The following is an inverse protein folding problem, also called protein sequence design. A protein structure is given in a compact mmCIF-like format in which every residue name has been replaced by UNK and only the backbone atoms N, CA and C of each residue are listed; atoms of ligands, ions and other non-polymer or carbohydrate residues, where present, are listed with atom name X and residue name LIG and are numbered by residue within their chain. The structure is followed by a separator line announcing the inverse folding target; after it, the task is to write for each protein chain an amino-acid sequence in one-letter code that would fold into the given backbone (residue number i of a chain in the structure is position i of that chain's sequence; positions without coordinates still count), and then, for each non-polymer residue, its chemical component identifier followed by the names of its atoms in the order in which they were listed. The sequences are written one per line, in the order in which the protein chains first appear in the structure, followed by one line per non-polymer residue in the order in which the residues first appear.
data_IF_306740316065
#
_entry.id   IF_306740316065
#
_cell.length_a   1.000
_cell.length_b   1.000
_cell.length_c   1.000
_cell.angle_alpha   90.00
_cell.angle_beta   90.00
_cell.angle_gamma   90.00
#
_symmetry.space_group_name_H-M   'P 1'
#
loop_
_entity.id
_entity.type
_entity.pdbx_description
1 polymer ?
#
# COMPACT_ATOMS: atom_id res chain seq x y z
N UNK A 1 13.43 -16.19 -11.81
CA UNK A 1 12.79 -15.04 -10.98
C UNK A 1 11.33 -15.78 -10.55
N UNK A 2 10.52 -16.23 -10.98
CA UNK A 2 9.27 -17.07 -10.70
C UNK A 2 8.31 -15.98 -10.62
N UNK A 3 8.09 -14.66 -11.19
CA UNK A 3 7.08 -14.31 -11.44
C UNK A 3 6.64 -13.79 -12.91
N UNK A 4 5.36 -13.70 -13.23
CA UNK A 4 4.68 -14.11 -14.72
C UNK A 4 5.06 -12.91 -15.52
N UNK A 5 5.35 -13.69 -16.85
CA UNK A 5 6.05 -12.84 -18.04
C UNK A 5 4.96 -12.00 -18.26
N UNK A 6 6.11 -10.43 -18.03
CA UNK A 6 5.72 -8.93 -18.43
C UNK A 6 6.58 -8.00 -18.93
N UNK A 7 6.06 -6.89 -19.70
CA UNK A 7 7.03 -6.35 -20.46
C UNK A 7 6.84 -4.66 -19.70
N UNK A 8 6.18 -4.77 -18.34
CA UNK A 8 6.55 -3.27 -17.47
C UNK A 8 6.94 -3.78 -16.22
N UNK A 9 8.28 -3.58 -15.98
CA UNK A 9 8.82 -3.76 -14.60
C UNK A 9 8.83 -2.40 -14.08
N UNK A 10 9.25 -2.43 -12.41
CA UNK A 10 9.93 -1.36 -12.00
C UNK A 10 11.21 -1.92 -11.30
N UNK A 11 12.40 -0.97 -11.23
CA UNK A 11 13.19 -1.33 -10.65
C UNK A 11 13.17 0.17 -9.53
N UNK A 12 12.85 -0.54 -8.38
CA UNK A 12 12.84 0.75 -7.00
C UNK A 12 14.01 0.66 -6.54
N UNK A 13 14.69 1.71 -6.29
CA UNK A 13 15.98 1.66 -5.45
C UNK A 13 15.26 2.29 -4.05
N UNK A 14 15.46 1.56 -3.15
CA UNK A 14 15.57 1.48 -1.53
C UNK A 14 15.93 2.53 -0.89
N UNK A 15 16.64 4.06 -1.63
CA UNK A 15 17.75 4.26 -1.02
C UNK A 15 17.85 4.71 0.38
N UNK A 16 16.13 5.53 0.92
CA UNK A 16 16.30 6.26 2.41
C UNK A 16 15.82 5.10 3.06
N UNK A 17 15.50 3.64 2.31
CA UNK A 17 15.11 2.66 3.81
C UNK A 17 16.74 1.59 4.05
N UNK A 18 17.23 2.28 5.09
CA UNK A 18 17.63 1.82 6.06
C UNK A 18 18.00 0.12 6.08
N UNK A 19 17.02 -0.76 5.84
CA UNK A 19 16.13 -2.04 5.64
C UNK A 19 15.84 -2.77 4.01
N UNK A 20 16.63 -1.63 3.41
CA UNK A 20 16.32 -2.00 2.02
C UNK A 20 14.71 -2.79 1.77
N UNK A 21 14.26 -3.27 2.43
CA UNK A 21 12.78 -4.55 2.12
C UNK A 21 11.31 -3.74 2.83
N UNK A 22 11.21 -2.65 3.26
CA UNK A 22 9.69 -2.24 3.51
C UNK A 22 8.48 -2.37 2.74
N UNK A 23 9.02 -2.14 1.29
CA UNK A 23 8.13 -2.49 -0.21
C UNK A 23 7.89 -3.96 -0.01
N UNK A 24 9.17 -4.43 -0.23
CA UNK A 24 9.08 -5.92 -0.05
C UNK A 24 8.33 -6.84 1.07
N UNK A 25 8.18 -6.24 2.04
CA UNK A 25 7.28 -7.10 2.74
C UNK A 25 6.06 -6.83 3.37
N UNK A 26 6.06 -5.57 2.54
CA UNK A 26 4.26 -5.02 2.65
C UNK A 26 4.05 -5.76 1.92
N UNK A 27 4.48 -6.18 0.42
CA UNK A 27 3.60 -6.08 -0.48
C UNK A 27 3.88 -8.33 0.03
N UNK A 28 4.36 -8.58 0.47
CA UNK A 28 4.60 -10.31 0.58
C UNK A 28 3.79 -10.58 1.42
N UNK A 29 3.86 -10.11 2.55
CA UNK A 29 2.86 -10.33 3.94
C UNK A 29 0.99 -10.13 3.34
N UNK A 30 1.13 -9.07 2.52
CA UNK A 30 -0.75 -8.64 2.25
C UNK A 30 -1.04 -9.42 1.16
N UNK A 31 -0.09 -10.08 0.40
CA UNK A 31 -0.79 -11.29 -0.78
C UNK A 31 -0.26 -13.14 0.14
N UNK A 32 0.02 -12.78 1.51
CA UNK A 32 0.07 -14.08 2.07
C UNK A 32 -1.19 -13.93 2.88
N UNK A 33 -2.08 -12.97 2.63
CA UNK A 33 -4.00 -13.15 3.54
C UNK A 33 -4.04 -13.89 2.14
N UNK A 34 -4.77 -13.67 1.08
CA UNK A 34 -5.29 -14.62 0.14
C UNK A 34 -4.67 -14.08 -1.36
N UNK A 35 -3.45 -15.15 -1.81
CA UNK A 35 -3.03 -14.82 -3.53
C UNK A 35 -3.72 -14.99 -3.92
N UNK A 36 -5.32 -15.56 -4.44
CA UNK A 36 -5.52 -16.06 -5.01
C UNK A 36 -6.91 -14.67 -5.56
N UNK A 37 -7.16 -14.19 -4.51
CA UNK A 37 -8.42 -13.40 -4.55
C UNK A 37 -7.97 -12.09 -4.74
N UNK A 38 -6.88 -11.46 -3.81
CA UNK A 38 -5.81 -10.30 -4.01
C UNK A 38 -5.11 -10.39 -4.47
N UNK A 39 -4.75 -9.16 -5.20
CA UNK A 39 -3.78 -8.62 -6.07
C UNK A 39 -3.13 -7.96 -5.12
N UNK A 40 -1.57 -8.58 -4.35
CA UNK A 40 -0.18 -7.52 -4.20
C UNK A 40 0.57 -7.65 -4.71
N UNK A 41 1.72 -6.60 -4.80
CA UNK A 41 2.98 -6.36 -5.96
C UNK A 41 3.69 -7.79 -5.95
N UNK A 42 4.58 -8.04 -7.20
CA UNK A 42 5.43 -9.37 -6.49
C UNK A 42 6.31 -8.43 -6.77
N UNK A 43 7.05 -8.92 -6.27
CA UNK A 43 8.62 -8.62 -5.90
C UNK A 43 10.18 -9.32 -5.74
N UNK A 44 10.93 -8.72 -6.36
CA UNK A 44 12.62 -9.63 -6.02
C UNK A 44 13.13 -8.32 -5.37
N UNK A 45 14.27 -8.90 -4.79
CA UNK A 45 15.65 -8.44 -4.40
C UNK A 45 16.68 -8.84 -5.45
N UNK A 46 17.26 -7.92 -6.70
CA UNK A 46 18.18 -7.94 -7.57
C UNK A 46 19.42 -6.89 -7.16
N UNK A 47 20.46 -6.96 -7.21
CA UNK A 47 21.85 -6.16 -7.63
C UNK A 47 21.57 -5.29 -8.66
N UNK A 48 21.84 -4.48 -8.88
CA UNK A 48 22.03 -3.90 -10.43
C UNK A 48 23.31 -3.34 -11.06
N UNK A 49 23.55 -3.69 -11.99
CA UNK A 49 25.03 -3.39 -12.35
C UNK A 49 24.29 -2.70 -13.78
N UNK A 50 25.36 -1.54 -13.89
CA UNK A 50 24.95 -0.30 -15.01
C UNK A 50 26.13 -0.63 -16.08
N UNK A 51 25.96 -0.73 -17.41
CA UNK A 51 27.06 -0.94 -18.24
C UNK A 51 27.21 0.52 -18.58
N UNK A 52 28.53 1.51 -18.80
CA UNK A 52 28.61 2.31 -19.13
C UNK A 52 30.42 2.54 -19.50
N UNK A 53 30.92 3.34 -20.42
CA UNK A 53 32.25 3.86 -20.95
C UNK A 53 33.03 2.09 -20.83
N UNK A 54 32.44 0.83 -21.39
CA UNK A 54 33.07 -0.10 -21.56
C UNK A 54 33.11 -0.76 -19.91
N UNK A 55 32.69 -0.65 -19.01
CA UNK A 55 32.33 -1.49 -17.76
C UNK A 55 31.41 -0.99 -17.13
N UNK A 56 31.53 -2.73 -16.21
CA UNK A 56 29.77 -2.24 -15.42
C UNK A 56 30.18 -1.96 -13.95
N UNK A 57 29.28 -0.98 -13.39
CA UNK A 57 29.43 0.00 -12.11
C UNK A 57 27.79 -0.77 -11.41
N UNK A 58 28.25 -0.98 -10.28
CA UNK A 58 27.45 -1.52 -9.37
C UNK A 58 26.74 -0.25 -8.97
N UNK A 59 25.15 -0.63 -8.83
CA UNK A 59 24.27 0.44 -8.08
C UNK A 59 23.87 0.44 -7.38
N UNK A 60 24.12 -1.01 -6.62
CA UNK A 60 23.24 -0.93 -5.32
C UNK A 60 22.53 -2.45 -5.51
N UNK A 61 21.51 -2.44 -4.65
CA UNK A 61 20.07 -3.02 -4.06
C UNK A 61 19.15 -2.47 -4.18
N UNK A 62 18.67 -2.92 -5.46
CA UNK A 62 17.07 -2.65 -6.01
C UNK A 62 15.74 -3.95 -5.51
N UNK A 63 14.52 -3.35 -5.80
CA UNK A 63 13.64 -4.11 -5.39
C UNK A 63 12.79 -4.15 -7.06
N UNK A 64 13.26 -5.36 -7.94
CA UNK A 64 12.52 -5.39 -9.16
C UNK A 64 10.76 -6.20 -8.52
N UNK A 65 9.59 -4.59 -8.99
CA UNK A 65 8.40 -4.76 -9.02
C UNK A 65 7.34 -5.02 -9.96
N UNK A 66 6.78 -6.01 -9.49
CA UNK A 66 5.31 -5.58 -10.84
C UNK A 66 4.97 -4.18 -10.94
N UNK A 67 4.65 -3.45 -11.77
CA UNK A 67 3.34 -2.19 -12.47
C UNK A 67 2.07 -3.07 -12.08
N UNK A 68 1.41 -2.23 -11.32
CA UNK A 68 0.17 -2.22 -11.13
C UNK A 68 -0.60 -1.98 -12.62
N UNK A 69 -1.61 -2.86 -12.69
CA UNK A 69 -2.19 -2.80 -13.99
C UNK A 69 -3.14 -4.18 -14.26
N UNK A 70 -4.03 -3.54 -15.35
CA UNK A 70 -4.92 -4.77 -15.97
C UNK A 70 -3.95 -5.67 -16.74
N UNK A 71 -3.80 -7.05 -15.84
CA UNK A 71 -3.08 -7.85 -16.89
C UNK A 71 -3.56 -9.82 -15.88
N UNK A 72 -3.94 -10.80 -16.54
CA UNK A 72 -4.59 -11.86 -16.58
C UNK A 72 -3.78 -12.23 -14.40
N UNK A 73 -2.87 -12.02 -14.70
CA UNK A 73 -1.73 -12.36 -13.51
C UNK A 73 -1.45 -11.35 -12.30
N UNK A 74 -2.45 -10.02 -12.89
CA UNK A 74 -1.98 -8.62 -11.79
C UNK A 74 -3.97 -8.62 -11.26
N UNK A 75 -3.98 -7.47 -11.86
CA UNK A 75 -5.52 -7.36 -11.46
C UNK A 75 -6.29 -7.35 -12.85
N UNK A 76 -7.17 -8.55 -12.36
CA UNK A 76 -7.89 -9.32 -13.52
C UNK A 76 -8.99 -8.94 -13.87
N UNK A 77 -9.71 -7.95 -14.54
CA UNK A 77 -10.44 -7.33 -14.73
C UNK A 77 -10.82 -7.09 -16.38
N UNK A 78 -11.78 -7.54 -16.95
CA UNK A 78 -12.09 -7.46 -18.28
C UNK A 78 -12.26 -5.88 -19.28
N UNK A 79 -11.52 -5.95 -20.12
CA UNK A 79 -10.77 -5.22 -21.03
C UNK A 79 -12.60 -4.50 -21.55
N UNK A 80 -12.57 -2.93 -21.59
CA UNK A 80 -13.27 -1.94 -22.13
C UNK A 80 -13.32 -1.94 -23.43
N UNK A 81 -14.22 -2.09 -24.35
CA UNK A 81 -14.44 -2.10 -25.92
C UNK A 81 -14.84 -0.50 -26.01
N UNK A 82 -14.23 0.15 -26.97
CA UNK A 82 -14.82 1.51 -27.17
C UNK A 82 -15.77 1.72 -27.22
N UNK A 83 -17.27 0.52 -27.72
CA UNK A 83 -18.46 0.61 -28.07
C UNK A 83 -19.17 0.26 -26.91
N UNK A 84 -18.64 -0.04 -25.51
CA UNK A 84 -19.20 -0.40 -24.42
C UNK A 84 -18.52 0.32 -23.18
N UNK A 85 -19.36 0.58 -22.25
CA UNK A 85 -19.15 1.44 -21.23
C UNK A 85 -19.22 0.16 -20.05
N UNK A 86 -19.08 -0.68 -20.25
CA UNK A 86 -19.49 -1.82 -19.43
C UNK A 86 -17.70 -2.46 -19.47
N UNK A 87 -17.47 -3.27 -18.10
CA UNK A 87 -15.65 -3.28 -18.13
C UNK A 87 -15.60 -3.40 -17.11
N UNK A 88 -13.84 -3.32 -17.08
CA UNK A 88 -12.90 -2.89 -16.29
C UNK A 88 -12.34 -1.94 -16.17
N UNK A 89 -12.63 -1.22 -14.53
CA UNK A 89 -11.72 0.26 -14.73
C UNK A 89 -10.66 0.13 -13.39
N UNK A 90 -9.57 0.88 -13.86
CA UNK A 90 -8.49 0.83 -12.46
C UNK A 90 -8.23 2.18 -12.34
N UNK A 91 -8.34 2.70 -11.02
CA UNK A 91 -8.23 4.17 -10.69
C UNK A 91 -7.48 4.31 -9.76
N UNK A 92 -6.74 5.46 -9.74
CA UNK A 92 -5.73 5.80 -8.93
C UNK A 92 -6.08 7.40 -7.95
N UNK A 93 -5.85 7.05 -6.75
CA UNK A 93 -6.47 7.93 -5.72
C UNK A 93 -4.68 8.72 -5.74
N UNK A 94 -4.44 9.92 -5.99
CA UNK A 94 -2.85 11.00 -5.72
C UNK A 94 -3.25 11.96 -5.64
N UNK A 95 -2.11 12.64 -5.86
CA UNK A 95 -1.87 14.38 -5.61
C UNK A 95 -1.17 14.77 -6.88
N UNK A 96 -1.58 16.03 -7.06
CA UNK A 96 -1.22 17.23 -8.19
C UNK A 96 -2.06 16.21 -9.46
N UNK A 97 -3.44 15.88 -9.37
CA UNK A 97 -3.78 15.45 -10.60
C UNK A 97 -4.21 16.03 -11.59
N UNK A 98 -3.48 16.40 -12.85
CA UNK A 98 -3.97 17.30 -14.19
C UNK A 98 -5.73 16.81 -14.36
N UNK A 99 -6.28 18.01 -14.31
CA UNK A 99 -8.25 18.12 -14.70
C UNK A 99 -8.14 17.32 -16.23
N UNK A 100 -7.53 16.73 -16.98
CA UNK A 100 -7.61 16.39 -18.19
C UNK A 100 -7.34 14.87 -17.81
N UNK A 101 -7.04 14.76 -17.15
CA UNK A 101 -6.97 13.11 -16.62
C UNK A 101 -7.79 12.44 -15.14
N UNK A 102 -7.96 13.60 -14.55
CA UNK A 102 -8.92 13.38 -12.83
C UNK A 102 -10.51 12.82 -13.52
N UNK A 103 -10.99 12.28 -12.46
CA UNK A 103 -12.46 11.63 -13.17
C UNK A 103 -13.62 13.18 -12.90
N UNK A 104 -14.47 12.81 -13.53
CA UNK A 104 -15.28 13.76 -13.58
C UNK A 104 -16.51 13.86 -12.28
N UNK A 105 -17.12 14.96 -11.83
CA UNK A 105 -17.40 15.30 -10.56
C UNK A 105 -16.45 15.78 -9.59
N UNK A 106 -16.88 16.79 -8.71
CA UNK A 106 -15.90 17.24 -8.02
C UNK A 106 -15.64 16.37 -6.95
N UNK A 107 -16.69 15.44 -6.37
CA UNK A 107 -15.99 14.34 -5.33
C UNK A 107 -15.33 13.74 -5.77
N UNK A 108 -14.88 13.67 -7.39
CA UNK A 108 -13.83 12.36 -7.31
C UNK A 108 -12.47 12.95 -8.22
N UNK A 109 -12.33 14.12 -8.05
CA UNK A 109 -11.30 14.89 -8.35
C UNK A 109 -10.30 14.36 -8.01
N UNK A 110 -9.65 13.89 -6.92
CA UNK A 110 -8.39 13.03 -7.06
C UNK A 110 -8.20 11.69 -7.19
N UNK A 111 -8.95 11.55 -7.87
CA UNK A 111 -8.93 10.16 -8.72
C UNK A 111 -8.58 10.10 -10.46
N UNK A 112 -7.30 9.64 -10.90
CA UNK A 112 -7.53 9.20 -12.35
C UNK A 112 -7.17 8.09 -12.98
N UNK A 113 -7.38 7.81 -13.68
CA UNK A 113 -7.71 6.39 -15.15
C UNK A 113 -6.49 6.30 -14.54
N UNK A 114 -5.56 5.07 -14.35
CA UNK A 114 -4.66 3.83 -14.79
C UNK A 114 -4.97 2.89 -15.55
N UNK A 115 -6.46 2.25 -15.83
CA UNK A 115 -6.82 1.78 -16.69
C UNK A 115 -8.76 2.03 -17.09
N UNK A 116 -9.23 2.26 -17.96
CA UNK A 116 -8.03 2.55 -18.81
C UNK A 116 -7.66 3.62 -19.44
N UNK A 117 -6.43 3.41 -20.03
CA UNK A 117 -5.56 4.72 -20.18
C UNK A 117 -6.06 6.09 -20.53
N UNK A 118 -5.76 7.50 -20.09
CA UNK A 118 -7.00 8.56 -19.89
C UNK A 118 -6.65 8.76 -21.89
N UNK A 119 -5.73 8.38 -22.50
CA UNK A 119 -5.99 8.31 -24.24
C UNK A 119 -6.55 7.70 -24.57
N UNK A 120 -7.00 6.67 -24.49
CA UNK A 120 -7.55 6.02 -24.67
C UNK A 120 -9.05 5.61 -24.13
N UNK A 121 -9.67 5.69 -22.86
CA UNK A 121 -11.02 6.09 -22.69
C UNK A 121 -11.93 7.28 -23.32
N UNK A 122 -13.16 6.95 -23.43
CA UNK A 122 -14.09 7.67 -24.11
C UNK A 122 -14.76 8.78 -22.68
N UNK A 123 -15.49 9.73 -23.48
CA UNK A 123 -16.49 10.23 -22.53
C UNK A 123 -17.64 9.58 -21.66
N UNK A 124 -17.91 8.52 -22.40
CA UNK A 124 -19.29 7.95 -21.83
C UNK A 124 -18.40 7.26 -20.90
N UNK A 125 -17.24 6.69 -21.22
CA UNK A 125 -16.89 5.61 -19.93
C UNK A 125 -16.25 6.36 -18.75
N UNK A 126 -15.75 7.50 -19.07
CA UNK A 126 -15.35 8.66 -17.81
C UNK A 126 -16.69 8.90 -16.70
N UNK A 127 -18.14 9.13 -17.90
CA UNK A 127 -19.19 9.67 -16.85
C UNK A 127 -19.46 8.67 -16.29
N UNK A 128 -19.52 6.95 -16.81
CA UNK A 128 -20.19 6.02 -16.44
C UNK A 128 -19.43 5.52 -15.12
N UNK A 129 -18.14 5.28 -14.69
CA UNK A 129 -17.09 5.05 -13.51
C UNK A 129 -17.13 6.23 -12.48
N UNK A 130 -17.62 7.57 -13.41
CA UNK A 130 -17.27 8.26 -12.44
C UNK A 130 -18.97 8.67 -11.20
N UNK A 131 -19.62 8.50 -12.47
CA UNK A 131 -21.28 8.59 -11.85
C UNK A 131 -21.40 7.11 -10.66
N UNK A 132 -20.64 6.35 -10.88
CA UNK A 132 -20.60 4.75 -10.11
C UNK A 132 -19.90 5.20 -9.01
N UNK A 133 -19.08 5.99 -8.79
CA UNK A 133 -18.45 6.40 -7.47
C UNK A 133 -18.92 7.18 -7.07
N UNK A 134 -19.71 8.36 -7.53
CA UNK A 134 -20.40 9.53 -7.21
C UNK A 134 -21.76 8.65 -6.26
N UNK A 135 -22.34 7.52 -6.94
CA UNK A 135 -23.95 6.78 -6.09
C UNK A 135 -23.32 6.25 -5.42
N UNK A 136 -21.95 5.42 -5.45
CA UNK A 136 -21.65 4.65 -3.83
C UNK A 136 -21.31 5.54 -2.81
N UNK A 137 -20.81 6.55 -2.85
CA UNK A 137 -20.20 7.68 -2.05
C UNK A 137 -21.81 8.42 -1.28
N UNK A 138 -22.55 8.33 -2.34
CA UNK A 138 -24.03 8.79 -1.99
C UNK A 138 -24.90 7.98 -1.01
N UNK A 139 -24.79 6.52 -1.23
CA UNK A 139 -24.93 5.51 -0.75
C UNK A 139 -24.40 5.42 0.60
N UNK A 140 -22.94 5.48 0.52
CA UNK A 140 -22.45 5.01 1.78
C UNK A 140 -22.70 6.12 3.25
N UNK A 141 -22.56 7.55 2.66
CA UNK A 141 -23.04 8.56 3.30
C UNK A 141 -24.59 8.87 3.73
N UNK A 142 -25.31 7.92 3.26
CA UNK A 142 -26.91 8.11 3.26
C UNK A 142 -26.80 7.65 4.71
N UNK A 143 -27.80 7.74 5.59
CA UNK A 143 -28.36 6.87 6.94
C UNK A 143 -28.46 5.66 7.09
N UNK A 144 -28.98 5.36 6.01
CA UNK A 144 -29.40 3.82 6.19
C UNK A 144 -28.15 2.76 4.71
N UNK A 145 -27.00 3.44 4.87
CA UNK A 145 -26.09 3.05 4.57
C UNK A 145 -25.46 1.69 5.20
N UNK A 146 -26.06 0.98 6.20
CA UNK A 146 -25.61 -0.16 6.42
C UNK A 146 -26.78 -1.32 6.51
N UNK A 147 -28.17 -0.84 6.39
CA UNK A 147 -29.34 -1.76 6.31
C UNK A 147 -29.18 -2.37 4.91
N UNK A 148 -29.04 -3.48 5.32
CA UNK A 148 -28.95 -4.90 4.47
C UNK A 148 -29.99 -4.90 3.11
N UNK A 149 -31.57 -4.08 3.49
CA UNK A 149 -32.15 -4.38 3.04
C UNK A 149 -32.37 -2.67 2.25
N UNK A 150 -31.62 -2.01 2.62
CA UNK A 150 -31.53 -0.57 1.81
C UNK A 150 -31.24 -0.39 0.27
N UNK A 151 -31.50 0.49 -0.61
CA UNK A 151 -30.61 0.72 -1.67
C UNK A 151 -29.85 1.04 -1.30
N UNK A 152 -28.90 1.67 -0.63
CA UNK A 152 -27.83 2.27 0.22
C UNK A 152 -27.13 1.39 1.10
N UNK A 153 -27.18 -0.07 1.11
CA UNK A 153 -26.39 -0.66 1.98
C UNK A 153 -25.23 -0.99 0.98
N UNK A 154 -24.03 -0.43 1.62
CA UNK A 154 -22.88 -0.25 1.08
C UNK A 154 -21.97 -1.29 0.47
N UNK A 155 -22.41 -3.15 1.36
CA UNK A 155 -22.27 -4.29 0.28
C UNK A 155 -22.85 -4.29 -1.06
N UNK A 156 -24.08 -3.80 -1.41
CA UNK A 156 -24.30 -3.77 -2.92
C UNK A 156 -23.47 -3.01 -3.76
N UNK A 157 -22.35 -2.18 -2.84
CA UNK A 157 -21.98 -1.36 -3.76
C UNK A 157 -20.49 -1.99 -3.45
N UNK A 158 -19.81 -2.41 -2.80
CA UNK A 158 -18.16 -2.55 -2.60
C UNK A 158 -18.07 -4.47 -2.20
N UNK A 159 -16.55 -4.66 -2.83
CA UNK A 159 -16.59 -5.93 -1.98
C UNK A 159 -16.30 -6.07 -0.69
N UNK A 160 -16.73 -6.21 0.53
CA UNK A 160 -16.60 -6.23 1.89
C UNK A 160 -15.12 -6.47 2.43
N UNK A 161 -14.94 -7.83 1.75
CA UNK A 161 -13.32 -8.38 1.84
C UNK A 161 -12.24 -7.77 1.54
N UNK A 162 -12.11 -6.98 0.19
CA UNK A 162 -10.83 -6.45 -0.70
C UNK A 162 -11.06 -5.00 0.82
N UNK A 163 -12.13 -4.43 0.77
CA UNK A 163 -12.07 -3.56 1.43
C UNK A 163 -11.24 -3.67 2.86
N UNK A 164 -12.00 -5.32 3.46
CA UNK A 164 -10.99 -4.90 5.05
C UNK A 164 -9.93 -5.23 4.82
N UNK A 165 -9.20 -5.96 3.97
CA UNK A 165 -7.99 -6.63 3.61
C UNK A 165 -7.05 -5.79 3.46
N UNK A 166 -7.20 -4.62 2.69
CA UNK A 166 -6.68 -3.53 1.88
C UNK A 166 -6.52 -2.63 3.32
N UNK A 167 -7.78 -2.99 3.86
CA UNK A 167 -7.88 -1.40 5.69
C UNK A 167 -6.52 -2.25 6.60
N UNK A 168 -6.35 -3.43 6.80
CA UNK A 168 -5.34 -3.89 7.99
C UNK A 168 -4.42 -3.82 7.46
N UNK A 169 -3.91 -4.04 5.77
CA UNK A 169 -2.74 -4.02 5.12
C UNK A 169 -2.15 -2.54 5.50
N UNK A 170 -2.97 -1.62 4.95
CA UNK A 170 -2.76 -0.57 5.15
C UNK A 170 -2.03 0.39 6.14
N UNK A 171 -3.32 -0.04 7.43
CA UNK A 171 -3.45 0.26 9.09
C UNK A 171 -1.93 -0.77 9.71
N UNK A 172 -1.95 -1.38 9.54
CA UNK A 172 -0.85 -2.49 9.65
C UNK A 172 1.04 -2.14 9.35
N UNK A 173 1.12 -1.71 8.29
CA UNK A 173 2.26 -1.53 7.59
C UNK A 173 2.36 0.08 7.67
N UNK A 174 1.53 1.05 7.52
CA UNK A 174 1.67 2.16 8.35
C UNK A 174 2.07 2.85 7.17
N UNK A 175 1.70 3.45 6.24
CA UNK A 175 2.64 4.42 5.87
C UNK A 175 2.13 6.09 5.96
N UNK A 176 3.26 6.92 5.68
CA UNK A 176 3.27 8.18 6.38
C UNK A 176 1.89 8.91 5.33
N UNK A 177 1.83 8.35 4.32
CA UNK A 177 0.33 8.96 3.31
C UNK A 177 -0.71 8.57 3.39
N UNK A 178 -0.64 7.67 4.20
CA UNK A 178 -1.74 6.40 4.53
C UNK A 178 -3.09 6.94 4.10
N UNK A 179 -4.16 6.63 3.49
CA UNK A 179 -5.62 6.88 2.60
C UNK A 179 -5.84 8.12 1.79
N UNK A 180 -4.49 8.93 1.66
CA UNK A 180 -4.10 10.25 0.91
C UNK A 180 -3.86 10.09 -0.18
N UNK A 181 -2.98 9.14 -0.76
CA UNK A 181 -2.09 8.53 -2.21
C UNK A 181 -1.66 7.70 -1.90
N UNK A 182 -1.49 6.94 -3.27
CA UNK A 182 -0.66 5.48 -3.66
C UNK A 182 -1.77 4.66 -3.78
N UNK A 183 -3.39 5.08 -3.40
CA UNK A 183 -4.43 4.33 -2.75
C UNK A 183 -4.57 3.60 -4.66
N UNK A 184 -5.06 1.73 -4.45
CA UNK A 184 -5.52 1.89 -6.31
C UNK A 184 -6.98 1.67 -5.61
N UNK A 185 -8.37 1.47 -6.67
CA UNK A 185 -9.30 0.49 -6.69
C UNK A 185 -9.69 -0.03 -8.29
N UNK A 186 -10.20 -0.38 -8.30
CA UNK A 186 -10.93 -1.24 -9.37
C UNK A 186 -12.23 -1.97 -9.69
N UNK A 187 -12.85 -1.49 -10.39
CA UNK A 187 -14.52 -2.16 -10.62
C UNK A 187 -14.44 -2.97 -11.96
N UNK A 188 -14.50 -4.16 -12.19
CA UNK A 188 -14.72 -5.11 -13.20
C UNK A 188 -16.43 -4.73 -13.85
N UNK A 189 -16.44 -5.45 -15.03
CA UNK A 189 -17.80 -5.45 -15.76
C UNK A 189 -19.28 -6.45 -14.87
N UNK A 190 -19.50 -5.89 -14.21
CA UNK A 190 -21.11 -6.76 -13.56
C UNK A 190 -20.53 -6.97 -12.05
N UNK A 191 -19.19 -5.96 -11.42
CA UNK A 191 -18.99 -6.33 -10.12
C UNK A 191 -18.64 -5.10 -9.27
N UNK A 192 -19.06 -5.38 -7.98
CA UNK A 192 -18.50 -4.43 -7.27
C UNK A 192 -17.16 -3.94 -6.84
N UNK A 193 -17.42 -2.57 -6.43
CA UNK A 193 -15.96 -1.72 -6.55
C UNK A 193 -15.05 -2.85 -5.49
N UNK A 194 -13.70 -2.43 -5.61
CA UNK A 194 -12.52 -3.50 -4.71
C UNK A 194 -11.67 -1.80 -4.49
N UNK A 195 -11.77 -2.13 -3.09
CA UNK A 195 -10.25 -1.57 -2.74
C UNK A 195 -8.91 -2.66 -3.32
N UNK A 196 -8.19 -2.20 -4.57
CA UNK A 196 -7.17 -3.21 -4.89
C UNK A 196 -5.94 -3.03 -4.44
N UNK A 197 -5.28 -3.93 -5.17
CA UNK A 197 -3.45 -3.33 -4.62
C UNK A 197 -2.73 -2.26 -3.96
N UNK A 198 -2.71 -2.52 -2.55
CA UNK A 198 -1.76 -2.21 -2.19
C UNK A 198 0.01 -1.25 -1.98
N UNK A 199 -0.02 -0.07 -2.38
CA UNK A 199 0.71 0.53 -3.22
C UNK A 199 1.93 1.27 -1.62
N UNK A 200 3.14 1.60 -2.22
CA UNK A 200 3.75 2.71 -1.66
C UNK A 200 3.93 2.54 -0.32
N UNK A 201 5.02 1.92 0.48
CA UNK A 201 5.69 1.94 2.15
C UNK A 201 6.78 2.03 2.60
N UNK A 202 7.73 2.59 1.50
CA UNK A 202 8.82 3.47 1.95
C UNK A 202 8.99 4.58 2.93
N UNK A 203 8.33 4.52 3.49
CA UNK A 203 8.12 5.27 4.67
C UNK A 203 7.00 5.27 5.51
N UNK A 204 6.55 3.87 5.32
CA UNK A 204 5.65 2.82 6.15
C UNK A 204 6.83 2.12 7.52
N UNK A 205 6.03 1.78 8.47
CA UNK A 205 6.69 0.97 9.49
C UNK A 205 7.62 1.70 10.34
N UNK A 206 7.41 3.08 10.70
CA UNK A 206 8.00 4.14 11.50
C UNK A 206 9.11 4.43 10.53
N UNK A 207 9.16 4.78 9.32
CA UNK A 207 10.26 5.53 8.23
C UNK A 207 10.02 6.38 8.10
N UNK A 208 9.65 7.31 8.87
CA UNK A 208 9.32 8.81 8.73
C UNK A 208 9.62 9.63 9.77
N UNK A 209 10.04 11.01 9.94
CA UNK A 209 10.41 11.79 10.98
C UNK A 209 9.70 13.28 10.70
N UNK A 210 8.21 13.22 10.14
CA UNK A 210 7.38 14.30 9.47
C UNK A 210 5.88 14.30 10.02
N UNK A 211 5.35 13.25 9.57
CA UNK A 211 3.89 13.18 9.44
C UNK A 211 3.40 12.89 11.03
N UNK A 212 3.76 11.59 11.25
CA UNK A 212 3.76 10.52 11.92
C UNK A 212 4.65 10.25 13.10
N UNK A 213 5.70 10.88 12.55
CA UNK A 213 6.90 10.56 13.24
C UNK A 213 7.45 8.93 13.71
N UNK A 214 6.99 8.43 13.26
CA UNK A 214 7.41 6.77 13.74
C UNK A 214 6.31 6.15 14.77
N UNK A 215 4.92 7.40 14.74
CA UNK A 215 3.99 6.68 16.03
C UNK A 215 3.11 5.81 15.84
N UNK A 216 3.21 4.48 16.43
CA UNK A 216 2.64 3.24 16.01
C UNK A 216 1.47 3.12 16.97
N UNK A 217 1.00 4.05 17.46
CA UNK A 217 0.38 3.91 18.09
C UNK A 217 -1.58 5.23 18.15
N UNK A 218 -1.56 4.92 16.54
CA UNK A 218 -2.56 5.66 15.96
C UNK A 218 -2.83 4.66 14.62
N UNK A 219 -4.55 5.19 14.94
CA UNK A 219 -5.44 4.81 13.13
C UNK A 219 -5.09 6.24 12.32
N UNK A 220 -4.53 5.30 11.04
CA UNK A 220 -4.59 6.79 9.94
C UNK A 220 -5.86 6.82 9.69
N UNK A 221 -6.82 6.34 9.45
CA UNK A 221 -7.97 6.61 9.02
C UNK A 221 -9.29 7.40 9.66
N UNK A 222 -8.20 7.70 10.99
CA UNK A 222 -8.64 8.94 11.84
C UNK A 222 -8.15 9.59 12.13
N UNK A 223 -6.71 9.82 11.62
CA UNK A 223 -6.30 11.24 11.51
C UNK A 223 -6.32 12.34 10.27
N UNK A 224 -6.61 11.80 9.75
CA UNK A 224 -7.10 12.35 8.42
C UNK A 224 -8.04 13.19 8.42
N UNK A 225 -8.50 14.60 8.27
CA UNK A 225 -9.72 15.59 7.87
C UNK A 225 -9.23 16.37 6.81
N UNK A 226 -8.44 16.07 5.66
CA UNK A 226 -8.22 17.34 4.65
C UNK A 226 -9.84 17.03 3.72
N UNK A 227 -10.33 18.32 3.88
CA UNK A 227 -11.07 19.38 3.02
C UNK A 227 -12.36 19.21 2.16
N UNK A 228 -12.28 17.39 1.96
CA UNK A 228 -13.58 16.96 1.56
C UNK A 228 -13.81 15.61 1.81
N UNK A 229 -15.41 15.55 1.73
CA UNK A 229 -15.93 14.19 2.12
C UNK A 229 -15.51 12.87 1.57
N UNK A 230 -14.92 13.03 0.26
CA UNK A 230 -14.97 12.01 -0.87
C UNK A 230 -13.64 11.83 -0.90
N UNK A 231 -12.27 11.58 0.12
CA UNK A 231 -11.76 10.55 0.12
C UNK A 231 -11.48 9.09 0.71
N UNK A 232 -10.50 8.37 0.19
CA UNK A 232 -10.85 6.88 1.17
C UNK A 232 -10.37 6.70 2.46
N UNK A 233 -10.35 7.86 2.86
CA UNK A 233 -10.04 7.95 4.50
C UNK A 233 -11.78 8.13 5.07
N UNK A 234 -12.09 9.05 4.78
CA UNK A 234 -13.61 9.32 5.01
C UNK A 234 -14.66 7.97 5.11
N UNK A 235 -14.25 7.38 3.43
CA UNK A 235 -14.81 5.93 3.12
C UNK A 235 -14.60 5.55 4.30
N UNK A 236 -13.56 4.92 4.51
CA UNK A 236 -13.51 3.78 5.70
C UNK A 236 -13.76 4.13 6.82
N UNK A 237 -13.56 5.55 7.13
CA UNK A 237 -14.28 5.90 8.77
C UNK A 237 -15.63 5.83 8.50
N UNK A 238 -16.38 5.62 7.76
CA UNK A 238 -18.18 5.58 8.00
C UNK A 238 -18.34 4.05 7.90
N UNK A 239 -17.38 3.57 7.04
CA UNK A 239 -17.46 1.67 7.22
C UNK A 239 -17.39 1.49 8.28
N UNK A 240 -16.07 2.09 9.07
CA UNK A 240 -15.65 1.49 10.63
C UNK A 240 -16.70 2.13 11.70
N UNK A 241 -17.61 2.81 11.20
CA UNK A 241 -18.70 3.31 12.20
C UNK A 241 -19.93 2.17 12.29
N UNK A 242 -19.84 0.93 11.46
CA UNK A 242 -20.95 -0.20 11.27
C UNK A 242 -20.45 -1.08 12.39
N UNK A 243 -20.80 -1.31 13.46
CA UNK A 243 -20.71 -2.56 14.12
C UNK A 243 -20.11 -3.96 13.27
N UNK A 244 -20.80 -3.96 12.51
CA UNK A 244 -20.73 -5.06 11.36
C UNK A 244 -19.30 -5.23 10.30
N UNK A 245 -19.37 -4.18 9.92
CA UNK A 245 -18.20 -4.20 9.31
C UNK A 245 -16.75 -4.20 10.27
N UNK A 246 -16.95 -3.01 11.40
CA UNK A 246 -15.93 -3.24 12.62
C UNK A 246 -15.43 -4.76 13.08
N UNK A 247 -16.71 -5.50 13.59
CA UNK A 247 -16.18 -7.05 13.67
C UNK A 247 -16.10 -7.83 13.32
N UNK A 248 -16.18 -7.43 11.62
CA UNK A 248 -15.12 -8.56 10.80
C UNK A 248 -14.09 -8.11 10.46
N UNK A 249 -13.50 -6.59 10.69
CA UNK A 249 -11.87 -6.49 10.74
C UNK A 249 -11.86 -6.48 11.91
N UNK A 250 -12.40 -6.62 12.89
CA UNK A 250 -11.43 -7.51 14.32
C UNK A 250 -11.29 -8.42 13.80
N UNK A 251 -12.03 -9.69 13.62
CA UNK A 251 -11.94 -10.75 13.77
C UNK A 251 -11.07 -11.14 12.30
N UNK A 252 -11.16 -10.85 11.22
CA UNK A 252 -10.21 -10.80 10.59
C UNK A 252 -8.80 -10.33 11.29
N UNK A 253 -8.78 -9.34 11.71
CA UNK A 253 -7.16 -9.45 12.29
C UNK A 253 -6.73 -10.68 13.11
N UNK A 254 -8.06 -10.57 14.38
CA UNK A 254 -7.38 -12.03 15.02
C UNK A 254 -7.14 -13.05 14.75
N UNK A 255 -7.62 -13.55 13.23
CA UNK A 255 -6.95 -14.62 12.82
C UNK A 255 -5.66 -14.54 11.85
N UNK A 256 -5.37 -13.39 11.34
CA UNK A 256 -4.10 -13.25 10.48
C UNK A 256 -3.32 -13.25 11.82
N UNK A 257 -2.98 -11.78 13.28
CA UNK A 257 -2.42 -12.20 14.25
C UNK A 257 -2.07 -13.97 15.18
N UNK A 258 -3.44 -14.69 15.16
CA UNK A 258 -2.96 -16.19 15.11
C UNK A 258 -2.03 -16.71 14.39
N UNK A 259 -1.94 -16.48 13.47
CA UNK A 259 -1.41 -16.90 12.05
C UNK A 259 0.44 -16.38 11.14
N UNK A 260 -0.44 -15.94 10.02
CA UNK A 260 0.70 -15.20 9.40
C UNK A 260 1.39 -13.68 9.48
N UNK A 261 0.62 -13.08 10.43
CA UNK A 261 0.82 -11.94 10.98
C UNK A 261 1.48 -11.83 12.37
N UNK A 262 1.25 -13.05 12.75
CA UNK A 262 2.13 -13.17 14.43
C UNK A 262 3.41 -12.97 14.97
N UNK A 263 3.59 -11.96 15.33
CA UNK A 263 4.98 -11.33 16.14
C UNK A 263 6.10 -12.00 16.06
N UNK A 264 5.86 -13.93 15.91
CA UNK A 264 6.59 -14.95 15.76
C UNK A 264 6.83 -15.02 14.33
N UNK A 265 5.84 -15.10 13.13
CA UNK A 265 6.27 -15.23 11.84
C UNK A 265 6.61 -13.87 11.04
N UNK A 266 6.06 -13.15 12.05
CA UNK A 266 7.23 -11.73 11.29
C UNK A 266 8.46 -11.48 11.58
N UNK A 267 8.86 -11.83 12.76
CA UNK A 267 10.38 -11.70 12.96
C UNK A 267 10.87 -12.66 12.49
N UNK A 268 10.69 -13.71 12.36
CA UNK A 268 11.26 -14.80 11.55
C UNK A 268 11.51 -14.70 9.98
N UNK A 269 9.96 -14.10 9.32
CA UNK A 269 9.99 -13.94 7.95
C UNK A 269 11.23 -12.38 7.54
N UNK A 270 11.24 -11.59 8.67
CA UNK A 270 12.31 -10.40 8.34
C UNK A 270 13.34 -10.81 8.47
N UNK A 271 13.86 -11.38 9.57
CA UNK A 271 15.32 -12.11 9.42
C UNK A 271 15.56 -13.43 8.42
N UNK A 272 14.80 -14.05 7.67
CA UNK A 272 15.06 -14.64 6.61
C UNK A 272 15.93 -13.72 5.42
N UNK A 273 14.80 -12.37 5.29
CA UNK A 273 15.09 -11.54 4.14
C UNK A 273 16.45 -10.71 4.65
N UNK A 274 16.77 -10.51 5.72
CA UNK A 274 18.52 -9.78 6.16
C UNK A 274 18.75 -11.00 5.75
N UNK A 275 19.22 -12.01 6.31
CA UNK A 275 19.37 -13.66 5.88
C UNK A 275 20.15 -13.52 4.43
N UNK A 276 19.13 -13.45 3.39
CA UNK A 276 19.44 -12.90 2.18
C UNK A 276 19.92 -12.20 2.05
N UNK A 277 20.02 -11.08 2.55
CA UNK A 277 20.50 -9.37 1.88
C UNK A 277 21.54 -9.15 2.60
N UNK A 278 22.58 -10.22 3.31
CA UNK A 278 23.71 -9.72 4.32
C UNK A 278 24.46 -9.17 3.32
N UNK A 279 24.98 -10.47 2.10
CA UNK A 279 25.91 -9.60 1.24
C UNK A 279 25.90 -8.24 0.21
N UNK A 280 24.53 -8.40 0.04
CA UNK A 280 23.87 -7.36 -1.05
C UNK A 280 24.36 -6.16 -0.45
N UNK A 281 23.54 -6.07 0.83
CA UNK A 281 23.65 -5.34 1.93
C UNK A 281 24.98 -4.52 2.13
N UNK A 282 25.88 -5.70 2.33
CA UNK A 282 27.41 -4.68 2.76
C UNK A 282 27.85 -4.08 1.34
N UNK A 283 27.56 -4.94 0.47
CA UNK A 283 27.83 -4.16 -1.00
C UNK A 283 27.18 -2.70 -1.24
N UNK A 284 25.85 -2.62 -1.43
CA UNK A 284 25.23 -1.62 -0.88
C UNK A 284 25.19 -0.26 -0.47
N UNK A 285 26.07 -0.70 0.86
CA UNK A 285 26.46 0.39 1.70
C UNK A 285 27.55 1.09 1.73
N UNK A 286 28.52 -0.01 1.08
CA UNK A 286 29.76 0.62 0.71
C UNK A 286 29.40 1.15 -0.67
N UNK A 287 28.70 0.95 -1.61
CA UNK A 287 28.43 2.20 -2.88
C UNK A 287 27.68 3.62 -2.13
N UNK A 288 27.02 3.18 -1.38
CA UNK A 288 26.06 4.43 -0.88
C UNK A 288 26.34 4.33 0.59
N UNK A 289 27.66 4.97 1.08
CA UNK A 289 28.33 5.25 2.36
C UNK A 289 28.10 6.25 3.34
N UNK A 290 26.75 7.05 2.48
CA UNK A 290 26.60 8.42 3.35
C UNK A 290 24.99 8.32 3.84
N UNK A 291 24.62 6.60 3.69
CA UNK A 291 23.29 6.53 4.61
C UNK A 291 23.10 5.57 5.78
N UNK A 292 23.72 4.48 6.08
CA UNK A 292 23.97 4.50 7.16
C UNK A 292 24.67 5.38 8.44
N UNK A 293 24.37 5.39 9.69
CA UNK A 293 24.42 6.66 10.64
C UNK A 293 24.24 7.82 10.70
N UNK A 294 23.57 8.30 9.28
CA UNK A 294 23.01 9.38 8.28
C UNK A 294 22.16 10.00 8.61
N UNK A 295 21.19 11.21 8.53
CA UNK A 295 19.88 11.39 8.21
C UNK A 295 19.78 11.28 6.63
N UNK A 296 19.00 10.57 6.17
CA UNK A 296 18.02 10.80 4.91
C UNK A 296 16.94 10.77 4.83
N UNK A 297 16.34 11.92 4.25
CA UNK A 297 14.95 12.10 4.36
C UNK A 297 14.14 11.06 4.35
N UNK A 298 13.10 10.49 4.77
CA UNK A 298 12.64 11.43 6.28
C UNK A 298 13.12 10.40 7.42
N UNK A 299 14.06 9.87 7.45
CA UNK A 299 14.32 8.78 8.64
C UNK A 299 14.33 9.34 10.02
N UNK A 300 14.16 8.80 10.90
CA UNK A 300 13.87 9.07 12.16
C UNK A 300 15.49 8.55 13.22
N UNK A 301 15.74 8.95 14.13
CA UNK A 301 16.77 8.39 14.70
C UNK A 301 15.75 7.14 15.91
N UNK A 302 16.33 5.74 15.75
CA UNK A 302 15.75 4.96 16.65
C UNK A 302 16.88 3.89 17.15
N UNK A 303 18.52 4.10 16.45
CA UNK A 303 19.58 3.39 17.45
C UNK A 303 19.57 4.09 18.58
N UNK A 304 20.57 3.16 19.07
CA UNK A 304 21.20 4.14 20.70
C UNK A 304 22.63 4.23 20.64
N UNK A 305 23.56 5.10 20.75
CA UNK A 305 24.82 5.11 21.23
C UNK A 305 24.94 4.13 22.57
N UNK A 306 26.76 4.47 22.61
CA UNK A 306 26.87 3.84 24.71
C UNK A 306 26.13 4.93 25.28
N UNK A 307 26.19 5.70 25.55
CA UNK A 307 25.61 6.91 26.32
C UNK A 307 23.97 6.75 26.47
N UNK A 308 23.33 6.28 25.73
CA UNK A 308 21.88 5.47 25.70
C UNK A 308 21.07 6.80 24.69
N UNK A 309 21.98 8.03 23.98
CA UNK A 309 21.09 8.64 22.92
C UNK A 309 20.79 8.49 21.69
N UNK A 310 19.49 9.00 21.20
CA UNK A 310 19.19 8.73 19.82
C UNK A 310 19.88 8.86 18.54
N UNK A 311 20.27 8.30 17.69
CA UNK A 311 21.47 8.20 16.67
C UNK A 311 20.50 7.26 15.46
N UNK A 312 21.02 8.19 14.37
CA UNK A 312 20.34 6.95 13.16
C UNK A 312 21.50 5.85 13.17
N UNK A 313 20.75 4.56 12.49
CA UNK A 313 20.99 3.06 12.87
C UNK A 313 22.66 3.32 11.94
N UNK A 314 23.66 2.74 12.63
CA UNK A 314 25.07 2.42 12.07
C UNK A 314 25.15 1.44 10.97
N UNK A 315 24.56 0.51 11.23
CA UNK A 315 24.35 -1.39 10.61
C UNK A 315 23.09 -1.01 9.89
N UNK A 316 22.96 -1.81 9.18
CA UNK A 316 21.93 -2.87 8.16
C UNK A 316 21.18 -3.49 9.32
N UNK A 317 22.24 -4.39 10.20
CA UNK A 317 21.52 -5.26 11.35
C UNK A 317 20.42 -4.05 12.55
N UNK A 318 21.24 -3.37 12.97
CA UNK A 318 20.19 -2.12 13.85
C UNK A 318 19.34 -1.75 13.42
N UNK A 319 19.14 -1.12 12.17
CA UNK A 319 18.17 -1.12 11.33
C UNK A 319 17.13 -1.68 10.83
N UNK A 320 17.49 -3.26 11.12
CA UNK A 320 16.39 -4.09 10.91
C UNK A 320 15.58 -4.41 12.83
N UNK A 321 16.60 -4.49 13.50
CA UNK A 321 16.16 -4.94 15.04
C UNK A 321 15.55 -3.33 15.46
N UNK A 322 16.23 -2.19 15.67
CA UNK A 322 15.54 -1.10 16.74
C UNK A 322 15.00 -0.39 15.64
N UNK A 323 14.71 -0.73 14.66
CA UNK A 323 13.32 0.35 13.96
C UNK A 323 12.51 -0.29 13.56
N UNK A 324 12.86 -1.53 12.77
CA UNK A 324 11.50 -2.11 11.36
C UNK A 324 10.98 -3.41 12.35
N UNK A 325 11.65 -4.01 13.22
CA UNK A 325 11.14 -4.86 13.58
C UNK A 325 10.34 -4.72 14.76
N UNK A 326 11.03 -3.73 15.91
CA UNK A 326 10.95 -2.95 17.03
C UNK A 326 9.53 -1.93 16.90
N UNK A 327 9.64 -1.92 15.77
CA UNK A 327 8.00 -0.57 15.31
C UNK A 327 7.03 -1.66 14.80
N UNK A 328 7.03 -2.72 14.65
CA UNK A 328 5.99 -3.75 13.44
C UNK A 328 5.58 -4.34 14.98
N UNK A 329 6.60 -4.68 16.02
CA UNK A 329 6.40 -5.52 16.84
C UNK A 329 5.07 -4.70 17.96
N UNK A 330 5.61 -3.74 18.52
CA UNK A 330 5.10 -2.67 19.33
C UNK A 330 3.66 -2.55 18.25
N UNK A 331 3.84 -1.62 16.90
CA UNK A 331 2.46 -1.75 16.20
C UNK A 331 1.38 -2.72 16.35
N UNK A 332 1.72 -4.10 16.05
CA UNK A 332 0.75 -4.75 15.78
C UNK A 332 0.03 -5.27 17.60
N UNK A 333 0.99 -5.27 18.56
CA UNK A 333 0.49 -5.15 19.82
C UNK A 333 -0.23 -4.29 19.97
N UNK A 334 -0.37 -2.87 19.83
CA UNK A 334 -0.60 -1.75 19.97
C UNK A 334 -2.62 -2.10 19.30
N UNK A 335 -2.19 -2.70 17.89
CA UNK A 335 -3.68 -2.72 17.50
C UNK A 335 -4.44 -3.75 18.26
N UNK A 336 -3.44 -4.77 18.32
CA UNK A 336 -4.26 -5.82 19.22
C UNK A 336 -5.19 -5.43 20.18
N UNK A 337 -4.20 -4.38 21.15
CA UNK A 337 -5.65 -3.72 22.02
C UNK A 337 -7.04 -2.79 21.93
N UNK A 338 -6.58 -1.69 20.46
CA UNK A 338 -7.23 -0.94 20.05
C UNK A 338 -8.48 -0.81 19.11
N UNK A 339 -7.98 -2.04 18.51
CA UNK A 339 -9.32 -2.80 17.32
C UNK A 339 -10.50 -3.25 18.12
#
# INVERSE_FOLDING_TARGET
MGMPKENKWILSAPYSDKTLMRNYLAYSKTREVNKDKYYAVRSRFVEVLRYMEGKYNYEGVYILMERIKRDKNRINIKKVKRNKITGGYILKLDKDIPQNISLEYSENKMFYYVYPKPNKITNSQKLYISQYLKDFQYALYSDDFNLTTSPNYYGKWIDIDSFIIHFLSREYFFDTDIWQFSEYIHKDENQKLFLSAVWDFNYGMGNDNYHFKGNYSLFGYKQYFIGEPYNIASWIKRLMSDSRFHNRVKEKWISLRKGIWSDREMISYIHKIENKLKEPAKRNFQKWDNVLGNFVWPNRQTCKDKDGNSIYCKTFEDAIEYDLIDWLINRGRWIDNNL
#
